data_IF_931102540413
#
_entry.id   IF_931102540413
#
_cell.length_a   1.000
_cell.length_b   1.000
_cell.length_c   1.000
_cell.angle_alpha   90.00
_cell.angle_beta   90.00
_cell.angle_gamma   90.00
#
_symmetry.space_group_name_H-M   'P 1'
#
loop_
_entity.id
_entity.type
_entity.pdbx_description
1 polymer ?
#
# COMPACT_ATOMS: atom_id res chain seq x y z
N UNK A 1 7.65 -13.16 5.96
CA UNK A 1 8.30 -13.03 6.11
C UNK A 1 8.49 -12.87 5.76
N UNK A 2 8.68 -13.36 5.71
CA UNK A 2 8.33 -13.41 6.20
C UNK A 2 8.60 -12.65 6.38
N UNK A 3 8.18 -12.82 6.93
CA UNK A 3 9.28 -12.87 6.48
C UNK A 3 9.29 -12.84 6.71
N UNK A 4 8.88 -12.95 6.56
CA UNK A 4 9.72 -13.18 6.92
C UNK A 4 10.38 -12.67 6.85
N UNK A 5 9.72 -13.09 6.95
CA UNK A 5 10.66 -12.40 6.75
C UNK A 5 10.75 -12.17 6.94
N UNK A 6 10.44 -12.23 7.12
CA UNK A 6 11.21 -11.77 6.97
C UNK A 6 11.46 -11.79 7.53
N UNK A 7 11.03 -11.66 7.42
CA UNK A 7 12.16 -11.74 8.05
C UNK A 7 12.25 -11.32 8.01
N UNK A 8 12.24 -11.75 8.14
CA UNK A 8 12.92 -11.56 8.43
C UNK A 8 13.51 -11.39 8.50
N UNK A 9 13.96 -11.56 9.28
CA UNK A 9 14.23 -11.51 9.42
C UNK A 9 14.72 -11.99 10.29
N UNK A 10 14.27 -12.85 10.21
CA UNK A 10 14.76 -13.68 11.55
C UNK A 10 16.12 -12.67 12.07
N UNK A 11 17.33 -13.39 11.73
CA UNK A 11 18.39 -12.54 11.46
C UNK A 11 18.40 -10.80 11.56
N UNK A 12 16.81 -10.68 11.47
CA UNK A 12 16.94 -9.19 11.37
C UNK A 12 17.23 -8.08 12.21
N UNK A 13 18.57 -7.63 11.95
CA UNK A 13 18.73 -6.48 13.30
C UNK A 13 17.53 -5.46 13.22
N UNK A 14 18.05 -5.05 14.67
CA UNK A 14 17.40 -4.40 15.12
C UNK A 14 17.36 -2.58 14.19
N UNK A 15 18.79 -2.54 13.99
CA UNK A 15 19.11 -1.44 12.49
C UNK A 15 17.87 -1.99 11.41
N UNK A 16 18.11 -3.11 10.90
CA UNK A 16 17.34 -3.40 9.29
C UNK A 16 15.79 -2.66 10.30
N UNK A 17 15.39 -2.93 11.27
CA UNK A 17 13.99 -2.70 11.70
C UNK A 17 13.64 -1.44 11.67
N UNK A 18 14.16 -0.73 12.58
CA UNK A 18 14.51 0.77 12.50
C UNK A 18 14.56 1.73 11.34
N UNK A 19 14.93 0.80 10.22
CA UNK A 19 14.65 1.73 8.78
C UNK A 19 13.63 1.69 8.35
N UNK A 20 13.25 0.22 8.12
CA UNK A 20 11.39 -0.06 7.84
C UNK A 20 10.63 0.93 8.68
N UNK A 21 10.67 0.78 9.67
CA UNK A 21 9.71 1.29 10.87
C UNK A 21 10.12 3.36 10.67
N UNK A 22 11.26 3.52 9.97
CA UNK A 22 11.24 4.87 10.01
C UNK A 22 10.24 5.63 8.89
N UNK A 23 9.66 4.43 8.17
CA UNK A 23 9.25 5.03 6.66
C UNK A 23 7.96 5.63 6.98
N UNK A 24 7.07 6.48 7.37
CA UNK A 24 5.54 6.82 7.63
C UNK A 24 4.39 6.53 6.88
N UNK A 25 3.94 5.99 7.68
CA UNK A 25 2.29 5.41 6.45
C UNK A 25 1.74 6.14 5.89
N UNK A 26 1.20 5.94 4.81
CA UNK A 26 0.50 6.79 4.27
C UNK A 26 -0.71 6.91 4.68
N UNK A 27 -1.39 8.60 4.94
CA UNK A 27 -2.93 8.68 5.11
C UNK A 27 -4.30 8.32 4.16
N UNK A 28 -4.80 8.01 4.38
CA UNK A 28 -6.11 7.61 3.82
C UNK A 28 -6.00 8.91 1.86
N UNK A 29 -5.84 9.81 2.09
CA UNK A 29 -5.64 10.97 0.86
C UNK A 29 -4.05 10.22 0.04
N UNK A 30 -3.39 10.35 0.98
CA UNK A 30 -2.21 10.07 0.25
C UNK A 30 -2.00 8.42 -0.44
N UNK A 31 -2.84 7.30 0.21
CA UNK A 31 -3.01 6.13 -0.31
C UNK A 31 -4.04 5.84 -1.42
N UNK A 32 -5.39 7.07 -1.52
CA UNK A 32 -5.58 7.30 -3.11
C UNK A 32 -4.77 8.14 -4.00
N UNK A 33 -3.84 8.85 -3.78
CA UNK A 33 -2.98 9.27 -4.52
C UNK A 33 -1.91 8.16 -5.28
N UNK A 34 -1.37 7.54 -4.41
CA UNK A 34 -0.97 6.04 -4.63
C UNK A 34 -1.07 5.32 -5.61
N UNK A 35 -2.70 5.12 -5.08
CA UNK A 35 -3.47 3.97 -6.33
C UNK A 35 -3.56 4.62 -7.51
N UNK A 36 -3.52 6.01 -7.72
CA UNK A 36 -3.76 6.51 -8.81
C UNK A 36 -2.66 6.11 -9.55
N UNK A 37 -1.45 6.41 -9.13
CA UNK A 37 0.15 6.02 -9.72
C UNK A 37 0.31 4.50 -10.08
N UNK A 38 0.18 4.13 -9.13
CA UNK A 38 0.13 2.42 -9.08
C UNK A 38 -0.67 1.84 -10.73
N UNK A 39 -1.47 2.00 -10.52
CA UNK A 39 -2.99 2.34 -11.94
C UNK A 39 -2.16 2.61 -12.60
N UNK A 40 -1.94 3.93 -12.90
CA UNK A 40 -1.65 4.96 -14.11
C UNK A 40 -0.27 5.06 -14.93
N UNK A 41 0.97 4.76 -13.57
CA UNK A 41 1.86 5.19 -14.13
C UNK A 41 2.60 6.43 -13.91
N UNK A 42 3.67 7.10 -13.68
CA UNK A 42 3.86 8.70 -13.42
C UNK A 42 3.37 8.79 -14.40
N UNK A 43 3.02 10.49 -13.21
CA UNK A 43 2.22 10.88 -13.75
C UNK A 43 2.16 12.52 -13.32
N UNK A 44 1.63 13.54 -14.11
CA UNK A 44 1.72 15.39 -13.01
C UNK A 44 0.80 15.45 -12.44
N UNK A 45 0.89 16.34 -11.63
CA UNK A 45 -0.29 16.94 -10.09
C UNK A 45 -1.69 17.01 -11.17
N UNK A 46 -1.66 17.57 -12.14
CA UNK A 46 -3.10 17.86 -12.89
C UNK A 46 -3.66 16.44 -13.35
N UNK A 47 -3.03 15.54 -13.98
CA UNK A 47 -3.23 14.07 -14.13
C UNK A 47 -4.35 13.55 -12.85
N UNK A 48 -2.80 13.15 -11.96
CA UNK A 48 -3.49 12.73 -10.87
C UNK A 48 -4.79 13.20 -9.74
N UNK A 49 -4.99 15.03 -10.29
CA UNK A 49 -5.85 15.47 -9.87
C UNK A 49 -7.44 14.98 -10.12
N UNK A 50 -7.39 15.22 -11.72
CA UNK A 50 -8.37 14.68 -12.50
C UNK A 50 -9.07 13.75 -12.59
N UNK A 51 -8.12 12.54 -12.38
CA UNK A 51 -8.37 11.39 -12.16
C UNK A 51 -9.04 10.86 -10.39
N UNK A 52 -8.42 11.55 -9.54
CA UNK A 52 -9.68 11.59 -8.12
C UNK A 52 -10.65 11.93 -8.01
N UNK A 53 -10.92 13.41 -9.17
CA UNK A 53 -12.06 13.85 -9.21
C UNK A 53 -12.72 12.69 -10.37
N UNK A 54 -12.66 12.53 -10.83
CA UNK A 54 -13.75 11.09 -11.39
C UNK A 54 -14.02 10.11 -10.24
N UNK A 55 -13.33 10.12 -9.46
CA UNK A 55 -13.84 8.98 -8.37
C UNK A 55 -14.84 9.21 -7.61
N UNK A 56 -15.30 9.96 -6.33
CA UNK A 56 -16.13 10.23 -5.82
C UNK A 56 -16.82 12.10 -5.58
N UNK A 57 -15.44 12.80 -5.52
CA UNK A 57 -15.31 14.10 -4.66
C UNK A 57 -15.01 14.94 -5.27
N UNK A 58 -14.82 16.15 -5.52
CA UNK A 58 -14.67 17.03 -5.61
C UNK A 58 -13.07 17.71 -5.19
N UNK A 59 -12.30 17.47 -5.46
CA UNK A 59 -10.75 17.76 -4.63
C UNK A 59 -9.94 18.76 -5.96
N UNK A 60 -9.81 19.96 -4.73
CA UNK A 60 -9.29 20.70 -5.83
C UNK A 60 -7.67 20.85 -6.15
N UNK A 61 -7.16 21.64 -7.20
CA UNK A 61 -6.02 21.24 -7.45
C UNK A 61 -4.83 21.35 -6.46
N UNK A 62 -4.69 22.61 -6.22
CA UNK A 62 -4.05 23.04 -5.22
C UNK A 62 -3.89 22.46 -3.91
N UNK A 63 -4.84 21.43 -3.62
CA UNK A 63 -5.29 20.57 -2.11
C UNK A 63 -3.83 19.14 -2.72
N UNK A 64 -4.51 18.78 -4.45
CA UNK A 64 -3.40 17.80 -4.51
C UNK A 64 -1.92 18.16 -4.85
N UNK A 65 -1.56 19.51 -5.50
CA UNK A 65 -0.52 19.75 -5.42
C UNK A 65 0.28 19.78 -3.95
N UNK A 66 -0.32 20.34 -3.23
CA UNK A 66 0.36 20.68 -2.09
C UNK A 66 1.02 19.35 -0.77
N UNK A 67 -0.19 17.70 -0.99
CA UNK A 67 -0.58 17.06 -0.82
C UNK A 67 1.01 16.30 -1.29
N UNK A 68 0.73 16.50 -2.74
CA UNK A 68 1.77 15.74 -3.41
C UNK A 68 3.02 15.85 -3.28
N UNK A 69 3.75 17.08 -3.31
CA UNK A 69 4.59 17.55 -2.65
C UNK A 69 5.13 17.42 -0.86
N UNK A 70 4.08 17.75 -0.08
CA UNK A 70 4.54 16.53 1.06
C UNK A 70 4.71 15.37 0.97
N UNK A 71 4.17 14.28 -0.13
CA UNK A 71 4.66 13.18 -0.16
C UNK A 71 5.61 12.39 -0.69
N UNK A 72 6.41 13.76 -1.34
CA UNK A 72 7.54 14.14 -2.01
C UNK A 72 8.52 13.80 -1.14
N UNK A 73 8.26 14.87 0.23
CA UNK A 73 9.19 15.36 0.95
C UNK A 73 9.20 14.06 2.06
N UNK A 74 8.00 13.43 2.33
CA UNK A 74 7.84 12.25 3.20
C UNK A 74 8.89 10.84 2.78
N UNK A 75 9.23 11.06 1.46
CA UNK A 75 9.94 9.89 0.15
C UNK A 75 8.94 9.31 0.09
N UNK A 76 7.40 9.50 0.48
CA UNK A 76 6.53 8.10 -0.87
C UNK A 76 6.46 8.40 -2.67
N UNK A 77 7.02 9.42 -3.07
CA UNK A 77 6.95 9.90 -4.55
C UNK A 77 8.39 9.74 -4.65
N UNK A 78 8.60 9.93 -5.89
CA UNK A 78 9.55 10.33 -6.35
C UNK A 78 9.13 11.28 -7.38
N UNK A 79 9.76 12.17 -7.91
CA UNK A 79 9.74 13.62 -8.84
C UNK A 79 10.83 13.35 -9.53
N UNK A 80 10.20 13.72 -10.99
CA UNK A 80 11.28 14.40 -12.22
C UNK A 80 11.19 15.33 -12.65
N UNK A 81 12.21 16.25 -12.30
CA UNK A 81 12.21 17.75 -12.29
C UNK A 81 12.39 17.81 -13.88
N UNK A 82 13.06 17.22 -14.21
CA UNK A 82 13.59 17.28 -15.88
C UNK A 82 12.81 18.79 -17.08
N UNK A 83 11.95 18.86 -16.84
CA UNK A 83 10.41 19.47 -17.56
C UNK A 83 10.28 20.36 -16.71
N UNK A 84 9.08 21.40 -17.45
CA UNK A 84 8.62 22.03 -16.41
C UNK A 84 7.59 21.82 -15.53
N UNK A 85 6.72 20.74 -15.79
CA UNK A 85 6.03 20.30 -15.03
C UNK A 85 6.22 18.89 -14.63
N UNK A 86 6.41 18.74 -13.61
CA UNK A 86 7.29 17.78 -12.59
C UNK A 86 6.67 16.44 -12.39
N UNK A 87 6.96 15.52 -13.03
CA UNK A 87 6.50 14.37 -12.89
C UNK A 87 6.92 13.17 -11.98
N UNK A 88 5.70 12.99 -10.85
CA UNK A 88 5.46 11.83 -9.76
C UNK A 88 5.41 10.59 -10.03
N UNK A 89 5.92 9.53 -9.28
CA UNK A 89 6.41 8.24 -9.29
C UNK A 89 5.87 8.03 -7.55
N UNK A 90 5.58 6.62 -7.74
CA UNK A 90 5.90 5.93 -6.03
C UNK A 90 7.17 5.65 -6.20
N UNK A 91 7.59 5.98 -4.67
CA UNK A 91 8.86 5.63 -4.48
C UNK A 91 8.38 3.91 -4.13
N UNK A 92 7.50 3.77 -3.68
CA UNK A 92 8.07 2.19 -4.01
C UNK A 92 7.18 1.36 -4.14
N UNK A 93 6.72 -0.31 -4.46
CA UNK A 93 6.06 -0.56 -5.61
C UNK A 93 4.98 -0.73 -4.73
N UNK A 94 3.45 -1.17 -5.11
CA UNK A 94 2.35 -1.40 -5.15
C UNK A 94 2.45 -2.32 -4.05
N UNK A 95 2.80 -3.53 -4.69
CA UNK A 95 2.37 -4.94 -3.71
C UNK A 95 3.56 -4.98 -2.57
N UNK A 96 4.70 -4.62 -2.45
CA UNK A 96 5.60 -3.80 -1.08
C UNK A 96 4.67 -3.00 0.14
N UNK A 97 4.08 -1.94 -0.87
CA UNK A 97 3.18 -1.31 -0.08
C UNK A 97 2.42 -1.40 0.72
N UNK A 98 1.05 -2.71 -0.16
CA UNK A 98 0.14 -3.50 0.48
C UNK A 98 0.84 -4.32 1.78
N UNK A 99 1.76 -4.81 1.32
CA UNK A 99 2.15 -5.93 2.22
C UNK A 99 2.62 -5.57 3.64
N UNK A 100 3.32 -4.28 3.28
CA UNK A 100 3.85 -3.53 4.51
C UNK A 100 2.75 -2.65 5.32
N UNK A 101 1.85 -2.27 5.21
CA UNK A 101 1.00 -1.69 5.46
C UNK A 101 -0.33 -2.66 6.65
N UNK A 102 -0.59 -3.76 5.60
CA UNK A 102 -1.38 -4.88 6.37
C UNK A 102 -0.59 -5.26 7.07
N UNK A 103 0.79 -6.10 7.23
CA UNK A 103 1.26 -6.68 7.86
C UNK A 103 1.50 -5.20 9.60
N UNK A 104 1.67 -3.97 9.11
CA UNK A 104 1.39 -3.08 10.54
C UNK A 104 -0.02 -3.23 11.17
N UNK A 105 -0.82 -3.50 10.18
CA UNK A 105 -2.24 -3.11 10.57
C UNK A 105 -2.85 -4.87 11.51
N UNK A 106 -2.39 -6.18 10.74
CA UNK A 106 -2.53 -6.96 11.52
C UNK A 106 -1.98 -6.95 13.18
N UNK A 107 -0.63 -6.13 12.95
CA UNK A 107 0.28 -6.13 13.91
C UNK A 107 -0.41 -5.51 15.15
N UNK A 108 -0.83 -4.59 15.35
CA UNK A 108 -1.85 -3.42 15.59
C UNK A 108 -3.23 -4.00 15.70
N UNK A 109 -3.84 -4.60 15.26
CA UNK A 109 -5.16 -4.87 15.47
C UNK A 109 -5.71 -6.26 15.73
N UNK A 110 -4.25 -7.54 15.39
CA UNK A 110 -5.13 -8.83 15.42
C UNK A 110 -3.58 -9.35 16.17
N UNK A 111 -2.81 -8.64 16.57
CA UNK A 111 -1.76 -9.16 17.57
C UNK A 111 -0.61 -9.96 16.97
N UNK A 112 -0.69 -9.70 15.14
CA UNK A 112 0.16 -10.38 14.34
C UNK A 112 -0.82 -11.97 14.00
N UNK A 113 -2.03 -11.81 14.38
CA UNK A 113 -2.52 -13.07 14.00
C UNK A 113 -3.37 -12.79 12.52
N UNK A 114 -2.61 -13.26 11.76
CA UNK A 114 -3.37 -13.25 10.42
C UNK A 114 -4.40 -14.47 10.51
N UNK A 115 -4.78 -15.39 10.88
CA UNK A 115 -5.45 -16.36 10.79
C UNK A 115 -6.87 -15.42 11.43
N UNK A 116 -6.73 -14.53 12.84
CA UNK A 116 -7.83 -13.63 12.75
C UNK A 116 -8.74 -12.81 12.06
N UNK A 117 -7.47 -12.18 11.56
CA UNK A 117 -8.17 -11.35 10.16
C UNK A 117 -8.88 -12.22 9.16
N UNK A 118 -8.42 -13.54 9.03
CA UNK A 118 -9.36 -13.73 7.87
C UNK A 118 -10.42 -14.03 8.71
N UNK A 119 -10.52 -15.14 9.78
CA UNK A 119 -11.59 -15.40 9.74
C UNK A 119 -12.82 -14.07 10.45
N UNK A 120 -12.43 -12.50 10.83
CA UNK A 120 -13.31 -11.69 10.64
C UNK A 120 -13.44 -11.40 9.77
N UNK A 121 -12.69 -11.58 8.17
CA UNK A 121 -13.53 -11.17 6.94
C UNK A 121 -14.36 -11.83 6.44
N UNK A 122 -14.42 -13.46 6.98
CA UNK A 122 -14.77 -14.26 6.19
C UNK A 122 -16.21 -14.18 6.84
N UNK A 123 -16.09 -14.05 8.05
CA UNK A 123 -17.35 -14.24 9.04
C UNK A 123 -18.10 -12.95 8.81
N UNK A 124 -18.04 -12.05 8.20
CA UNK A 124 -18.57 -10.55 7.81
C UNK A 124 -19.27 -11.11 6.13
N UNK A 125 -19.20 -11.85 5.81
CA UNK A 125 -19.65 -12.34 4.65
C UNK A 125 -19.19 -11.49 3.30
N UNK A 126 -18.01 -10.87 3.68
CA UNK A 126 -17.94 -9.72 2.31
C UNK A 126 -17.57 -10.40 0.99
N UNK A 127 -17.38 -12.08 0.92
CA UNK A 127 -16.27 -12.53 0.13
C UNK A 127 -17.51 -13.26 -0.63
N UNK A 128 -17.38 -13.03 -1.94
CA UNK A 128 -18.37 -13.95 -3.30
C UNK A 128 -18.29 -15.44 -3.17
N UNK A 129 -18.96 -15.98 -3.96
CA UNK A 129 -18.54 -17.17 -3.46
C UNK A 129 -17.63 -17.76 -4.41
N UNK A 130 -17.21 -17.13 -5.96
CA UNK A 130 -15.74 -16.91 -6.52
C UNK A 130 -14.69 -16.77 -6.03
N UNK A 131 -14.69 -15.54 -5.19
CA UNK A 131 -13.76 -15.05 -4.42
C UNK A 131 -13.56 -16.21 -3.07
N UNK A 132 -14.48 -16.77 -2.37
CA UNK A 132 -13.68 -18.20 -1.66
C UNK A 132 -13.73 -18.94 -2.28
N UNK A 133 -14.08 -19.24 -3.42
CA UNK A 133 -13.35 -20.57 -4.19
C UNK A 133 -11.89 -20.49 -4.36
N UNK A 134 -11.40 -19.55 -4.91
CA UNK A 134 -10.22 -18.84 -4.94
C UNK A 134 -9.63 -19.14 -3.85
N UNK A 135 -10.21 -18.48 -2.83
CA UNK A 135 -9.37 -18.74 -1.53
C UNK A 135 -9.21 -20.00 -1.26
N UNK A 136 -10.14 -21.06 -1.42
CA UNK A 136 -9.77 -22.64 -1.08
C UNK A 136 -8.89 -22.61 -1.90
N UNK A 137 -8.77 -22.32 -3.27
CA UNK A 137 -7.66 -23.37 -3.91
C UNK A 137 -6.40 -22.72 -3.81
N UNK A 138 -6.40 -21.21 -3.05
CA UNK A 138 -5.06 -21.02 -2.70
C UNK A 138 -4.58 -21.63 -1.15
N UNK A 139 -5.73 -21.79 -0.50
CA UNK A 139 -5.12 -22.69 1.06
C UNK A 139 -4.72 -24.17 0.61
N UNK A 140 -5.40 -24.62 -0.57
CA UNK A 140 -5.01 -26.15 -0.76
C UNK A 140 -3.27 -25.98 -1.38
N UNK A 141 -3.21 -25.16 -2.25
CA UNK A 141 -2.24 -24.78 -2.81
C UNK A 141 -1.01 -24.93 -1.48
N UNK A 142 -1.02 -24.20 -0.87
CA UNK A 142 -0.53 -23.69 0.55
C UNK A 142 0.04 -24.66 1.09
N UNK A 143 -0.81 -26.00 1.33
CA UNK A 143 -0.68 -27.01 2.35
C UNK A 143 0.20 -27.91 1.51
N UNK A 144 0.06 -27.71 0.24
CA UNK A 144 0.67 -28.84 -0.35
C UNK A 144 2.43 -28.61 -0.41
N UNK A 145 2.36 -27.43 -0.56
CA UNK A 145 3.70 -26.73 -0.56
C UNK A 145 4.93 -27.07 0.53
N UNK A 146 4.00 -27.26 1.89
CA UNK A 146 4.52 -27.99 3.21
C UNK A 146 4.62 -29.20 3.20
#
# INVERSE_FOLDING_TARGET
MFVRKISYLGGMTAKKKSKISAIPEPTKSELEILQVLWQHGPSTVRFVNDKLNEQKRTVQYTSTLKLMQIMFEKKLLNRDESSMKHVYSPAMEEQRTKSFLLDRFVDSMFNGSASNLMLQLLGNKKASKEELNAIRELLNKLEKEK
#
